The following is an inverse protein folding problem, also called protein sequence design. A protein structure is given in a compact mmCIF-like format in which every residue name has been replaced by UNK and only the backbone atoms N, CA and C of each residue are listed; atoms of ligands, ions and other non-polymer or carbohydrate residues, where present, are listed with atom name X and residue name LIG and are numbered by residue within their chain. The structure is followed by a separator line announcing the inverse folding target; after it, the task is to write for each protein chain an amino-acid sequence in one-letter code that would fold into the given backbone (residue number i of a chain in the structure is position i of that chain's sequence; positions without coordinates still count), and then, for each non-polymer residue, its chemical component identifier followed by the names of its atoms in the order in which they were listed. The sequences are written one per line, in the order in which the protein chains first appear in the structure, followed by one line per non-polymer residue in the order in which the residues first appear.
data_IF_370938386478
#
_entry.id   IF_370938386478
#
_cell.length_a   1.000
_cell.length_b   1.000
_cell.length_c   1.000
_cell.angle_alpha   90.00
_cell.angle_beta   90.00
_cell.angle_gamma   90.00
#
_symmetry.space_group_name_H-M   'P 1'
#
loop_
_entity.id
_entity.type
_entity.pdbx_description
1 polymer ?
#
# COMPACT_ATOMS: atom_id res chain seq x y z
N UNK A 1 1.12 9.67 -33.72
CA UNK A 1 1.03 9.23 -32.02
C UNK A 1 1.11 10.72 -31.62
N UNK A 2 0.12 11.34 -31.04
CA UNK A 2 -0.40 12.61 -30.92
C UNK A 2 0.42 12.76 -28.97
N UNK A 3 1.09 13.45 -28.70
CA UNK A 3 1.36 13.88 -27.24
C UNK A 3 0.69 13.62 -26.77
N UNK A 4 0.25 13.06 -25.56
CA UNK A 4 -0.75 13.24 -24.75
C UNK A 4 -1.03 14.88 -23.82
N UNK A 5 -1.45 15.50 -23.82
CA UNK A 5 -2.40 16.54 -23.41
C UNK A 5 -1.18 16.64 -22.02
N UNK A 6 -0.27 18.20 -21.66
CA UNK A 6 -0.07 17.99 -20.00
C UNK A 6 -1.04 18.48 -19.23
N UNK A 7 -1.61 17.83 -18.69
CA UNK A 7 -2.95 17.73 -17.92
C UNK A 7 -2.45 16.61 -16.51
N UNK A 8 -1.26 16.60 -15.85
CA UNK A 8 -1.14 16.25 -14.73
C UNK A 8 -1.63 17.76 -13.90
N UNK A 9 -2.53 17.59 -13.06
CA UNK A 9 -3.21 19.02 -11.81
C UNK A 9 -1.78 18.29 -11.08
N UNK A 10 -1.21 19.92 -10.55
CA UNK A 10 -0.44 19.68 -9.53
C UNK A 10 -0.62 18.75 -8.23
N UNK A 11 0.67 17.92 -8.00
CA UNK A 11 0.51 17.12 -7.02
C UNK A 11 0.07 17.83 -5.72
N UNK A 12 -1.13 17.55 -4.98
CA UNK A 12 -0.89 17.67 -3.35
C UNK A 12 0.29 17.24 -2.69
N UNK A 13 0.77 18.17 -2.70
CA UNK A 13 1.91 17.77 -1.58
C UNK A 13 1.74 17.14 -0.20
N UNK A 14 2.12 15.96 0.01
CA UNK A 14 1.99 15.17 1.26
C UNK A 14 1.36 15.72 2.98
N UNK A 15 2.25 16.45 2.96
CA UNK A 15 2.13 17.78 4.12
C UNK A 15 1.20 18.19 3.85
N UNK A 16 0.51 18.81 2.72
CA UNK A 16 -0.46 19.62 2.82
C UNK A 16 -2.05 18.79 3.18
N UNK A 17 -2.24 17.68 3.03
CA UNK A 17 -3.20 16.46 2.99
C UNK A 17 -3.38 16.75 4.66
N UNK A 18 -4.55 17.23 5.30
CA UNK A 18 -5.08 16.96 6.53
C UNK A 18 -5.78 15.57 6.62
N UNK A 19 -5.35 14.81 7.35
CA UNK A 19 -6.25 13.04 7.39
C UNK A 19 -6.78 13.03 8.26
N UNK A 20 -7.30 13.81 9.41
CA UNK A 20 -8.58 14.48 9.81
C UNK A 20 -9.87 14.53 9.11
N UNK A 21 -9.57 15.51 7.55
CA UNK A 21 -10.80 15.52 6.40
C UNK A 21 -10.03 14.30 5.43
N UNK A 22 -9.12 14.20 4.86
CA UNK A 22 -9.36 13.43 3.78
C UNK A 22 -8.16 12.22 3.84
N UNK A 23 -8.72 11.36 3.31
CA UNK A 23 -6.59 10.00 3.47
C UNK A 23 -6.01 10.50 2.25
N UNK A 24 -4.76 10.07 2.75
CA UNK A 24 -3.95 10.83 1.00
C UNK A 24 -4.18 9.56 0.17
N UNK A 25 -4.18 8.39 0.50
CA UNK A 25 -4.58 7.26 -0.62
C UNK A 25 -5.97 6.34 -0.16
N UNK A 26 -7.20 6.19 -1.20
CA UNK A 26 -7.88 5.39 -0.92
C UNK A 26 -7.72 4.09 -1.62
N UNK A 27 -7.42 2.98 -1.19
CA UNK A 27 -7.88 1.54 -2.24
C UNK A 27 -9.17 1.10 -2.04
N UNK A 28 -9.65 0.82 -3.64
CA UNK A 28 -11.02 -0.06 -3.58
C UNK A 28 -10.92 -1.29 -4.06
N UNK A 29 -11.50 -2.60 -3.14
CA UNK A 29 -11.06 -4.01 -3.62
C UNK A 29 -12.62 -4.37 -4.38
N UNK A 30 -12.43 -3.74 -5.79
CA UNK A 30 -13.61 -3.33 -6.62
C UNK A 30 -14.59 -4.94 -7.14
N UNK A 31 -13.52 -6.40 -6.54
CA UNK A 31 -13.86 -7.95 -6.91
C UNK A 31 -13.09 -8.47 -5.67
N UNK A 32 -13.84 -9.43 -5.24
CA UNK A 32 -12.58 -10.83 -5.07
C UNK A 32 -12.14 -12.09 -5.99
N UNK A 33 -12.83 -11.90 -7.46
CA UNK A 33 -12.98 -12.77 -8.46
C UNK A 33 -11.43 -12.60 -8.90
N UNK A 34 -10.61 -13.81 -8.86
CA UNK A 34 -9.07 -13.76 -9.26
C UNK A 34 -8.73 -15.23 -9.66
N UNK A 35 -7.93 -15.18 -10.62
CA UNK A 35 -7.40 -16.74 -10.88
C UNK A 35 -6.33 -17.06 -10.40
N UNK A 36 -5.41 -16.51 -9.26
CA UNK A 36 -4.53 -17.07 -8.61
C UNK A 36 -4.91 -17.64 -7.08
N UNK A 37 -3.88 -18.20 -6.84
CA UNK A 37 -4.29 -18.89 -5.64
C UNK A 37 -3.30 -18.38 -4.27
N UNK A 38 -2.73 -17.33 -4.66
CA UNK A 38 -1.62 -16.84 -3.41
C UNK A 38 -1.92 -17.48 -2.06
N UNK A 39 -0.69 -18.28 -1.92
CA UNK A 39 -0.31 -18.19 -0.32
C UNK A 39 -1.08 -17.42 0.77
N UNK A 40 -0.58 -16.00 0.65
CA UNK A 40 -0.39 -14.60 1.65
C UNK A 40 -1.69 -13.99 1.42
N UNK A 41 -3.11 -14.15 0.06
CA UNK A 41 -4.05 -13.56 -0.12
C UNK A 41 -4.51 -12.64 0.83
N UNK A 42 -4.87 -11.56 1.01
CA UNK A 42 -5.21 -10.74 2.08
C UNK A 42 -6.87 -11.20 1.94
N UNK A 43 -7.30 -11.15 0.46
CA UNK A 43 -8.54 -10.99 0.04
C UNK A 43 -9.40 -12.36 0.43
N UNK A 44 -8.16 -13.54 0.37
CA UNK A 44 -9.11 -14.76 0.09
C UNK A 44 -9.76 -14.85 -0.91
N UNK A 45 -9.23 -14.78 -2.11
CA UNK A 45 -9.85 -14.49 -3.25
C UNK A 45 -10.00 -15.76 -3.63
N UNK A 46 -11.37 -15.63 -4.63
CA UNK A 46 -12.23 -16.63 -5.38
C UNK A 46 -11.71 -17.05 -6.38
N UNK A 47 -12.48 -17.93 -7.55
CA UNK A 47 -12.35 -18.19 -8.79
C UNK A 47 -13.59 -17.33 -9.52
N UNK A 48 -14.68 -16.65 -8.70
CA UNK A 48 -16.16 -15.96 -9.76
C UNK A 48 -16.70 -14.50 -8.70
N UNK A 49 -16.81 -14.06 -8.94
CA UNK A 49 -17.54 -12.60 -8.43
C UNK A 49 -18.39 -12.93 -7.66
N UNK A 50 -18.23 -12.03 -6.39
CA UNK A 50 -19.59 -12.37 -5.63
C UNK A 50 -20.60 -11.48 -5.89
N UNK A 51 -22.07 -12.14 -5.71
CA UNK A 51 -23.14 -11.36 -5.98
C UNK A 51 -23.53 -10.11 -5.41
N UNK A 52 -23.37 -10.04 -4.01
CA UNK A 52 -22.96 -8.42 -3.42
C UNK A 52 -22.11 -7.76 -3.75
N UNK A 53 -21.21 -7.65 -4.21
CA UNK A 53 -20.47 -6.46 -4.99
C UNK A 53 -21.00 -5.86 -5.69
N UNK A 54 -20.89 -4.53 -5.85
CA UNK A 54 -21.57 -3.02 -5.99
C UNK A 54 -21.96 -3.07 -7.53
N UNK A 55 -22.91 -2.71 -7.92
CA UNK A 55 -23.48 -2.51 -8.98
C UNK A 55 -22.57 -1.74 -9.73
N UNK A 56 -23.01 -1.78 -10.92
CA UNK A 56 -22.06 -0.43 -12.02
C UNK A 56 -22.43 0.86 -11.49
N UNK A 57 -24.04 1.32 -11.37
CA UNK A 57 -24.27 2.49 -10.93
C UNK A 57 -24.18 2.69 -9.48
N UNK A 58 -23.53 1.81 -8.60
CA UNK A 58 -23.30 2.36 -7.29
C UNK A 58 -21.69 1.93 -6.73
N UNK A 59 -21.02 1.52 -8.04
CA UNK A 59 -19.67 1.72 -8.28
C UNK A 59 -19.55 3.17 -8.60
N UNK A 60 -19.99 4.06 -10.04
CA UNK A 60 -19.74 5.61 -10.16
C UNK A 60 -19.81 6.13 -9.05
N UNK A 61 -20.96 6.28 -7.79
CA UNK A 61 -21.66 7.02 -6.63
C UNK A 61 -20.35 6.96 -6.06
N UNK A 62 -19.42 5.47 -5.58
CA UNK A 62 -18.59 5.71 -4.74
C UNK A 62 -17.30 6.21 -5.18
N UNK A 63 -17.18 6.23 -6.83
CA UNK A 63 -16.06 7.23 -7.11
C UNK A 63 -16.45 8.92 -6.70
N UNK A 64 -17.48 9.32 -7.27
CA UNK A 64 -18.44 10.27 -6.51
C UNK A 64 -18.01 10.93 -5.27
N UNK A 65 -18.46 10.02 -4.53
CA UNK A 65 -18.16 9.90 -2.71
C UNK A 65 -16.42 10.09 -2.43
N UNK A 66 -16.02 9.55 -3.25
CA UNK A 66 -14.54 9.78 -3.38
C UNK A 66 -13.76 11.11 -3.48
N UNK A 67 -14.64 11.63 -4.74
CA UNK A 67 -14.10 12.89 -4.83
C UNK A 67 -14.86 14.03 -4.33
N UNK A 68 -16.06 14.16 -3.48
CA UNK A 68 -16.23 15.09 -2.28
C UNK A 68 -15.56 14.80 -1.34
N UNK A 69 -15.31 13.44 -0.98
CA UNK A 69 -14.27 14.11 0.30
C UNK A 69 -12.89 14.42 0.28
N UNK A 70 -12.11 14.37 -0.96
CA UNK A 70 -11.45 15.33 -1.01
C UNK A 70 -10.08 15.48 -1.90
N UNK A 71 -10.38 14.10 -2.95
CA UNK A 71 -9.52 13.59 -4.37
C UNK A 71 -8.59 13.11 -3.66
N UNK A 72 -8.59 11.89 -2.71
CA UNK A 72 -7.47 10.79 -2.40
C UNK A 72 -6.67 10.05 -3.70
N UNK A 73 -5.37 10.05 -4.06
CA UNK A 73 -5.06 8.91 -5.02
C UNK A 73 -6.13 7.40 -4.81
N UNK A 74 -7.07 7.06 -5.55
CA UNK A 74 -7.44 6.07 -5.77
C UNK A 74 -7.40 4.77 -6.63
N UNK A 75 -6.36 3.81 -5.60
CA UNK A 75 -6.44 2.59 -6.19
C UNK A 75 -6.99 1.63 -6.23
N UNK A 76 -7.51 1.48 -7.92
CA UNK A 76 -8.48 0.04 -8.12
C UNK A 76 -8.11 -1.24 -7.78
N UNK A 77 -8.11 -2.14 -6.89
CA UNK A 77 -7.71 -3.16 -6.48
C UNK A 77 -8.90 -4.46 -6.56
N UNK A 78 -8.10 -5.63 -6.15
CA UNK A 78 -9.40 -6.90 -5.92
C UNK A 78 -8.26 -7.49 -5.27
N UNK A 79 -9.12 -9.29 -5.61
CA UNK A 79 -8.36 -10.28 -6.04
C UNK A 79 -7.80 -10.14 -7.43
N UNK A 80 -8.43 -9.95 -8.56
CA UNK A 80 -7.99 -9.16 -9.82
C UNK A 80 -8.97 -8.33 -10.41
N UNK A 81 -9.04 -7.19 -10.64
CA UNK A 81 -9.77 -6.30 -10.97
C UNK A 81 -10.33 -6.00 -12.46
N UNK A 82 -9.50 -6.65 -13.15
CA UNK A 82 -9.45 -6.62 -14.73
C UNK A 82 -10.94 -8.43 -14.94
N UNK A 83 -11.46 -8.77 -13.97
CA UNK A 83 -12.29 -9.93 -14.00
C UNK A 83 -13.89 -8.90 -13.41
N UNK A 84 -13.77 -7.69 -13.28
CA UNK A 84 -14.70 -7.14 -12.98
C UNK A 84 -14.92 -6.04 -14.15
N UNK A 85 -16.34 -5.94 -14.96
CA UNK A 85 -16.69 -6.03 -16.59
C UNK A 85 -16.06 -4.21 -16.57
N UNK A 86 -17.03 -4.22 -15.74
CA UNK A 86 -17.14 -2.06 -15.99
C UNK A 86 -15.63 -1.56 -15.24
N UNK A 87 -15.01 -2.07 -15.01
CA UNK A 87 -13.23 -1.73 -14.46
C UNK A 87 -12.85 -0.21 -15.40
N UNK A 88 -13.01 -0.58 -16.44
CA UNK A 88 -12.34 0.38 -17.19
C UNK A 88 -13.38 2.00 -17.17
N UNK A 89 -14.79 1.64 -16.74
CA UNK A 89 -16.02 2.65 -17.17
C UNK A 89 -15.70 3.42 -15.71
N UNK A 90 -15.49 2.79 -14.63
CA UNK A 90 -15.08 3.53 -13.61
C UNK A 90 -13.70 3.86 -13.06
N UNK A 91 -12.43 3.33 -13.96
CA UNK A 91 -11.02 4.49 -13.86
C UNK A 91 -11.61 5.58 -14.49
N UNK A 92 -12.33 5.07 -15.97
CA UNK A 92 -12.48 6.51 -16.48
C UNK A 92 -13.67 7.98 -15.88
N UNK A 93 -14.63 7.60 -15.09
CA UNK A 93 -14.75 8.35 -14.40
C UNK A 93 -14.26 9.01 -13.21
N UNK A 94 -13.58 7.78 -12.76
CA UNK A 94 -12.79 8.83 -11.53
C UNK A 94 -11.26 9.63 -12.11
N UNK A 95 -10.78 9.32 -13.10
CA UNK A 95 -9.99 10.24 -13.93
C UNK A 95 -10.51 11.67 -14.29
N UNK A 96 -11.63 11.25 -14.83
CA UNK A 96 -12.26 12.45 -15.66
C UNK A 96 -12.85 13.56 -14.40
N UNK A 97 -13.53 13.25 -13.47
CA UNK A 97 -13.55 13.71 -12.27
C UNK A 97 -11.99 14.08 -11.21
N UNK A 98 -10.97 14.02 -12.23
CA UNK A 98 -9.86 14.62 -11.55
C UNK A 98 -8.95 13.78 -10.14
N UNK A 99 -9.61 12.34 -10.43
CA UNK A 99 -8.70 11.88 -9.22
C UNK A 99 -7.33 10.89 -10.23
N UNK A 100 -6.32 10.89 -9.26
CA UNK A 100 -5.57 9.94 -9.56
C UNK A 100 -5.65 8.44 -9.82
N UNK A 101 -5.35 7.89 -10.29
CA UNK A 101 -5.91 6.34 -10.40
C UNK A 101 -4.49 5.63 -10.39
N UNK A 102 -4.42 5.00 -9.94
CA UNK A 102 -3.24 3.22 -10.31
C UNK A 102 -4.47 2.17 -10.10
N UNK A 103 -3.58 1.27 -11.08
CA UNK A 103 -4.69 0.27 -11.03
C UNK A 103 -3.82 -1.04 -10.80
N UNK A 104 -3.71 -2.01 -9.94
CA UNK A 104 -3.19 -3.35 -9.19
C UNK A 104 -3.90 -4.14 -10.11
N UNK A 105 -3.69 -4.95 -11.38
CA UNK A 105 -4.10 -6.15 -11.64
C UNK A 105 -3.21 -7.17 -11.47
N UNK A 106 -3.78 -8.06 -11.29
CA UNK A 106 -2.93 -9.85 -11.36
C UNK A 106 -2.64 -9.90 -12.55
N UNK A 107 -1.29 -10.29 -12.48
CA UNK A 107 -0.69 -10.93 -13.83
C UNK A 107 -1.44 -12.13 -14.32
N UNK A 108 -2.47 -12.38 -14.86
CA UNK A 108 -3.53 -13.15 -15.06
C UNK A 108 -4.04 -13.69 -16.95
N UNK A 109 -4.56 -14.15 -17.35
CA UNK A 109 -4.59 -14.47 -18.73
C UNK A 109 -5.64 -13.17 -19.28
N UNK A 110 -5.88 -12.02 -18.11
CA UNK A 110 -6.72 -11.22 -18.87
C UNK A 110 -5.84 -9.94 -19.08
N UNK A 111 -4.63 -9.82 -18.11
CA UNK A 111 -3.47 -8.73 -17.79
C UNK A 111 -2.93 -9.00 -19.80
N UNK A 112 -3.66 -8.71 -20.67
CA UNK A 112 -2.92 -8.56 -22.13
C UNK A 112 -2.73 -7.22 -22.38
N UNK A 113 -1.72 -6.90 -23.46
CA UNK A 113 -1.50 -5.49 -24.23
C UNK A 113 -2.73 -4.89 -24.30
N UNK A 114 -3.79 -5.33 -24.56
CA UNK A 114 -5.06 -4.68 -25.24
C UNK A 114 -5.57 -4.19 -24.04
N UNK A 115 -5.67 -4.78 -22.81
CA UNK A 115 -6.50 -4.85 -21.58
C UNK A 115 -5.91 -3.50 -20.78
N UNK A 116 -3.77 -3.41 -20.94
CA UNK A 116 -3.66 -2.42 -20.41
C UNK A 116 -3.13 -1.34 -20.91
N UNK A 117 -3.63 -1.13 -22.38
CA UNK A 117 -3.91 -0.09 -23.45
C UNK A 117 -4.97 0.53 -23.05
N UNK A 118 -6.18 -0.23 -22.73
CA UNK A 118 -7.56 -0.09 -22.16
C UNK A 118 -7.25 0.60 -20.95
N UNK A 119 -6.76 0.11 -20.08
CA UNK A 119 -6.30 1.18 -18.62
C UNK A 119 -6.15 2.23 -18.68
N UNK A 120 -4.80 2.44 -19.80
CA UNK A 120 -4.57 3.44 -19.75
C UNK A 120 -5.15 4.78 -20.64
N UNK A 121 -6.17 3.91 -21.79
CA UNK A 121 -7.40 5.19 -22.33
C UNK A 121 -7.64 5.53 -21.13
N UNK A 122 -8.39 5.33 -20.27
CA UNK A 122 -9.05 5.03 -19.43
C UNK A 122 -8.96 5.70 -18.25
N UNK A 123 -7.22 6.44 -18.45
CA UNK A 123 -6.68 7.30 -17.46
C UNK A 123 -5.96 6.68 -16.18
N UNK A 124 -5.22 5.32 -16.07
CA UNK A 124 -4.82 5.15 -15.01
C UNK A 124 -3.43 5.76 -15.05
N UNK A 125 -2.92 6.17 -13.98
CA UNK A 125 -1.68 7.41 -14.01
C UNK A 125 -0.70 6.38 -13.99
N UNK A 126 -0.59 5.07 -12.70
CA UNK A 126 0.36 4.31 -12.06
C UNK A 126 -0.22 2.63 -12.33
N UNK A 127 0.76 1.62 -12.87
CA UNK A 127 0.57 -0.13 -12.82
C UNK A 127 1.05 -0.34 -11.70
N UNK A 128 0.11 -0.92 -10.47
CA UNK A 128 0.81 -1.96 -10.00
C UNK A 128 1.00 -3.59 -9.87
N UNK A 129 1.95 -3.63 -10.71
CA UNK A 129 2.32 -5.66 -10.62
C UNK A 129 3.08 -5.76 -9.69
N UNK A 130 2.69 -7.13 -9.06
CA UNK A 130 3.10 -7.72 -8.02
C UNK A 130 4.11 -9.08 -8.55
N UNK A 131 5.68 -8.87 -7.74
CA UNK A 131 6.64 -9.85 -7.64
C UNK A 131 7.22 -10.43 -6.78
N UNK A 132 6.80 -11.51 -6.06
CA UNK A 132 7.15 -12.09 -4.98
C UNK A 132 8.16 -13.38 -4.91
N UNK A 133 8.96 -13.17 -6.08
CA UNK A 133 10.38 -14.27 -6.47
C UNK A 133 10.63 -13.78 -7.41
N UNK A 134 12.15 -13.95 -7.16
CA UNK A 134 13.14 -13.38 -8.89
C UNK A 134 13.29 -14.59 -9.52
N UNK A 135 12.54 -15.79 -9.30
CA UNK A 135 12.61 -16.33 -10.21
C UNK A 135 11.42 -17.58 -10.37
N UNK A 136 10.73 -18.33 -11.35
CA UNK A 136 10.28 -19.30 -11.14
C UNK A 136 9.42 -19.87 -10.15
N UNK A 137 10.22 -20.56 -9.26
CA UNK A 137 10.56 -21.88 -8.03
C UNK A 137 9.59 -20.74 -6.69
N UNK A 138 10.18 -19.54 -6.63
CA UNK A 138 9.82 -18.69 -5.39
C UNK A 138 8.60 -18.26 -5.81
N UNK A 139 8.56 -17.82 -7.09
CA UNK A 139 7.75 -16.75 -7.62
C UNK A 139 6.03 -17.82 -7.58
N UNK A 140 6.24 -18.62 -8.54
CA UNK A 140 4.76 -19.74 -9.15
C UNK A 140 4.42 -19.83 -7.32
N UNK A 141 5.34 -20.79 -6.37
CA UNK A 141 4.79 -21.28 -5.21
C UNK A 141 4.36 -19.62 -4.31
N UNK A 142 4.43 -18.75 -3.99
CA UNK A 142 4.21 -18.01 -3.56
C UNK A 142 2.92 -17.55 -4.16
N UNK A 143 2.45 -17.63 -5.31
CA UNK A 143 1.09 -17.22 -6.38
C UNK A 143 0.34 -18.15 -6.82
N UNK A 144 0.76 -19.82 -5.92
CA UNK A 144 -0.01 -20.80 -6.22
C UNK A 144 -0.53 -20.79 -7.64
N UNK A 145 0.42 -20.72 -8.69
CA UNK A 145 0.21 -21.03 -10.22
C UNK A 145 1.47 -21.08 -10.75
N UNK A 146 1.37 -22.63 -11.62
CA UNK A 146 2.71 -22.38 -12.65
C UNK A 146 2.75 -21.34 -13.37
N UNK A 147 3.49 -21.08 -13.86
CA UNK A 147 3.87 -19.83 -14.75
C UNK A 147 3.67 -18.61 -14.55
N UNK A 148 3.10 -18.24 -13.61
CA UNK A 148 2.66 -17.21 -13.14
C UNK A 148 4.29 -15.76 -13.10
N UNK A 149 5.26 -16.02 -13.04
CA UNK A 149 6.96 -15.64 -13.18
C UNK A 149 6.62 -15.21 -14.14
N UNK A 150 6.72 -15.96 -15.29
CA UNK A 150 6.85 -15.74 -16.63
C UNK A 150 5.50 -14.64 -17.20
N UNK A 151 4.66 -14.93 -16.90
CA UNK A 151 3.59 -13.85 -17.06
C UNK A 151 3.53 -12.59 -16.36
N UNK A 152 3.94 -12.80 -15.26
CA UNK A 152 4.38 -11.28 -14.25
C UNK A 152 5.34 -10.45 -15.32
N UNK A 153 6.76 -11.05 -15.66
CA UNK A 153 7.58 -10.51 -16.44
C UNK A 153 6.66 -9.80 -18.10
N UNK A 154 6.30 -10.55 -18.89
CA UNK A 154 5.67 -10.14 -19.97
C UNK A 154 4.67 -9.34 -19.77
N UNK A 155 3.72 -9.18 -18.52
CA UNK A 155 2.45 -8.11 -18.16
C UNK A 155 3.76 -6.59 -17.97
N UNK A 156 4.56 -7.15 -17.23
CA UNK A 156 5.60 -5.70 -16.91
C UNK A 156 6.38 -4.95 -18.08
N UNK A 157 6.80 -5.99 -18.89
CA UNK A 157 7.30 -5.56 -20.49
C UNK A 157 5.92 -4.60 -21.18
N UNK A 158 4.94 -5.39 -21.37
CA UNK A 158 3.87 -4.63 -21.66
C UNK A 158 3.60 -3.24 -21.20
N UNK A 159 3.18 -3.14 -20.06
CA UNK A 159 3.20 -2.29 -18.93
C UNK A 159 4.31 -0.87 -19.44
N UNK A 160 5.65 -1.08 -19.41
CA UNK A 160 6.77 -0.47 -20.18
C UNK A 160 6.88 0.25 -21.48
N UNK A 161 6.32 -0.55 -22.61
CA UNK A 161 6.20 -0.60 -24.05
C UNK A 161 5.20 0.57 -24.01
N UNK A 162 3.93 0.24 -23.40
CA UNK A 162 2.79 1.32 -23.13
C UNK A 162 3.15 2.41 -22.81
N UNK A 163 4.08 2.65 -21.87
CA UNK A 163 4.53 3.89 -21.11
C UNK A 163 3.86 4.43 -19.91
N UNK A 164 3.28 3.18 -18.57
CA UNK A 164 2.54 3.37 -18.00
C UNK A 164 3.69 3.13 -16.92
N UNK A 165 3.36 4.34 -16.12
CA UNK A 165 4.37 4.46 -15.16
C UNK A 165 4.31 2.90 -14.06
N UNK A 166 5.54 2.28 -13.97
CA UNK A 166 5.25 0.69 -12.95
C UNK A 166 5.51 0.95 -11.69
N UNK A 167 4.94 0.74 -10.61
CA UNK A 167 5.10 0.31 -9.19
C UNK A 167 5.47 -1.59 -9.20
N UNK A 168 6.35 -1.97 -8.76
CA UNK A 168 6.73 -3.42 -8.86
C UNK A 168 5.81 -3.54 -6.98
N UNK A 169 4.95 -4.12 -6.83
CA UNK A 169 5.29 -4.75 -5.24
C UNK A 169 5.32 -6.16 -4.95
N UNK A 170 6.31 -6.35 -3.81
CA UNK A 170 6.90 -7.52 -3.15
C UNK A 170 6.17 -7.85 -1.63
N UNK A 171 5.65 -8.70 -1.36
CA UNK A 171 5.51 -8.72 -0.29
C UNK A 171 6.45 -10.08 0.54
N UNK A 172 7.02 -9.45 1.38
CA UNK A 172 8.27 -10.31 2.34
C UNK A 172 7.23 -11.22 3.10
N UNK A 173 7.99 -12.48 3.22
CA UNK A 173 7.58 -13.92 4.37
C UNK A 173 8.53 -14.51 4.53
N UNK A 174 8.65 -15.34 5.70
CA UNK A 174 9.90 -16.37 5.49
C UNK A 174 10.36 -16.84 4.01
N UNK A 175 9.17 -17.22 3.07
CA UNK A 175 8.98 -17.91 1.89
C UNK A 175 10.39 -16.94 0.60
N UNK A 176 10.73 -16.06 1.03
CA UNK A 176 10.69 -14.96 0.17
C UNK A 176 12.06 -14.10 0.89
N UNK A 177 12.41 -13.54 1.69
CA UNK A 177 13.15 -12.64 2.56
C UNK A 177 14.42 -12.96 2.09
N UNK A 178 14.96 -14.21 1.78
CA UNK A 178 16.50 -14.40 1.28
C UNK A 178 16.55 -14.15 -0.24
N UNK A 179 15.39 -14.05 -1.02
CA UNK A 179 15.42 -13.75 -2.55
C UNK A 179 15.09 -12.04 -2.58
N UNK A 180 15.34 -11.14 -1.57
CA UNK A 180 15.05 -9.55 -1.84
C UNK A 180 16.15 -9.37 -2.53
N UNK A 181 17.15 -9.49 -2.37
CA UNK A 181 18.66 -8.58 -3.05
C UNK A 181 18.32 -9.19 -4.72
N UNK A 182 18.13 -10.35 -5.22
CA UNK A 182 17.95 -11.08 -6.27
C UNK A 182 16.11 -10.13 -7.46
N UNK A 183 15.15 -10.48 -6.18
CA UNK A 183 13.90 -9.50 -6.60
C UNK A 183 14.56 -7.70 -7.01
N UNK A 184 15.32 -7.25 -5.84
CA UNK A 184 15.40 -5.72 -6.39
C UNK A 184 16.24 -5.69 -7.56
N UNK A 185 16.93 -6.65 -7.80
CA UNK A 185 17.69 -6.80 -9.57
C UNK A 185 16.82 -6.91 -10.29
N UNK A 186 15.74 -6.98 -9.94
CA UNK A 186 14.90 -7.65 -11.22
C UNK A 186 13.91 -6.45 -11.71
N UNK A 187 13.61 -5.74 -10.02
CA UNK A 187 12.79 -4.49 -10.13
C UNK A 187 13.42 -3.51 -10.75
N UNK A 188 14.73 -3.35 -10.64
CA UNK A 188 15.60 -2.47 -11.62
C UNK A 188 15.53 -2.33 -12.76
N UNK A 189 15.98 -4.14 -13.43
CA UNK A 189 15.76 -4.54 -14.79
C UNK A 189 14.58 -4.37 -15.35
N UNK A 190 13.49 -4.53 -15.08
CA UNK A 190 11.75 -3.67 -15.48
C UNK A 190 11.81 -2.49 -15.91
N UNK A 191 12.64 -1.90 -15.36
CA UNK A 191 12.61 0.16 -15.08
C UNK A 191 11.23 0.08 -13.99
N UNK A 192 11.30 -0.18 -13.07
CA UNK A 192 10.03 -0.24 -12.16
C UNK A 192 10.56 1.73 -11.68
N UNK A 193 9.74 1.88 -11.55
CA UNK A 193 9.80 3.64 -11.02
C UNK A 193 9.65 3.63 -9.07
N UNK A 194 9.02 2.40 -9.03
CA UNK A 194 8.87 2.19 -7.10
C UNK A 194 8.65 0.73 -7.00
N UNK A 195 9.57 0.46 -6.05
CA UNK A 195 9.91 -0.66 -5.28
C UNK A 195 8.74 -0.33 -3.93
N UNK A 196 7.29 -1.02 -4.29
CA UNK A 196 6.42 -1.53 -2.62
C UNK A 196 7.11 -2.42 -1.99
N UNK A 197 7.35 -2.69 -0.99
CA UNK A 197 7.94 -3.60 -0.33
C UNK A 197 6.96 -3.92 1.46
N UNK A 198 5.98 -4.78 0.82
CA UNK A 198 4.90 -5.08 2.01
C UNK A 198 5.28 -5.98 3.12
N UNK A 199 5.10 -6.39 3.88
CA UNK A 199 5.65 -6.86 5.08
C UNK A 199 4.42 -7.44 5.39
N UNK A 200 4.01 -9.04 5.39
CA UNK A 200 3.04 -9.79 5.50
C UNK A 200 2.43 -9.55 6.99
N UNK A 201 1.33 -9.66 6.84
CA UNK A 201 -0.04 -8.99 8.12
C UNK A 201 -0.54 -10.35 8.23
N UNK A 202 -1.15 -10.95 9.01
CA UNK A 202 -1.80 -12.34 9.17
C UNK A 202 -2.95 -12.06 9.01
N UNK A 203 -3.33 -12.33 7.85
CA UNK A 203 -5.04 -11.76 7.13
C UNK A 203 -5.36 -12.54 6.05
N UNK A 204 -6.33 -13.03 5.88
CA UNK A 204 -6.72 -13.73 4.77
C UNK A 204 -6.23 -15.15 4.85
N UNK A 205 -5.80 -15.48 3.89
CA UNK A 205 -4.98 -16.72 4.24
C UNK A 205 -3.18 -16.25 4.43
N UNK A 206 -3.05 -15.45 4.93
CA UNK A 206 -1.79 -15.46 5.45
C UNK A 206 -1.51 -16.08 6.84
N UNK A 207 -0.34 -16.51 7.20
CA UNK A 207 -0.67 -17.26 8.51
C UNK A 207 0.62 -16.09 9.32
N UNK A 208 0.39 -16.39 10.31
CA UNK A 208 2.05 -16.02 11.79
C UNK A 208 3.37 -16.53 11.41
N UNK A 209 2.80 -17.87 11.29
CA UNK A 209 4.05 -19.12 10.82
C UNK A 209 4.71 -18.50 9.26
N UNK A 210 4.41 -17.30 8.53
CA UNK A 210 4.79 -16.79 7.25
C UNK A 210 5.25 -15.61 7.87
N UNK A 211 5.31 -14.95 8.48
CA UNK A 211 5.78 -13.89 8.78
C UNK A 211 7.21 -13.92 9.23
N UNK A 212 7.86 -13.15 8.66
CA UNK A 212 9.30 -13.08 9.07
C UNK A 212 9.12 -12.42 10.84
N UNK A 213 10.71 -12.65 11.44
CA UNK A 213 10.90 -12.41 12.45
C UNK A 213 10.60 -10.87 12.85
N UNK A 214 10.82 -10.28 14.14
CA UNK A 214 10.95 -9.12 14.52
C UNK A 214 12.54 -8.59 14.02
N UNK A 215 13.39 -9.75 14.38
CA UNK A 215 14.80 -9.11 13.93
C UNK A 215 15.24 -8.87 12.39
N UNK A 216 14.05 -9.90 11.80
CA UNK A 216 14.69 -9.58 9.96
C UNK A 216 14.03 -8.94 9.80
N UNK A 217 12.59 -8.12 10.23
CA UNK A 217 11.92 -7.04 9.79
C UNK A 217 13.34 -6.05 9.85
N UNK A 218 13.69 -5.55 10.99
CA UNK A 218 14.89 -4.17 10.87
C UNK A 218 15.99 -4.67 10.32
N UNK A 219 16.36 -5.54 9.73
CA UNK A 219 17.58 -5.99 9.35
C UNK A 219 17.11 -5.92 7.72
N UNK A 220 15.87 -5.83 7.23
CA UNK A 220 15.45 -5.76 6.15
C UNK A 220 15.37 -4.39 6.19
N UNK A 221 14.68 -3.44 6.73
CA UNK A 221 14.64 -1.74 6.89
C UNK A 221 15.93 -1.24 6.88
N UNK A 222 17.12 -1.62 7.70
CA UNK A 222 18.37 -1.48 7.19
C UNK A 222 18.72 -1.47 5.78
N UNK A 223 19.05 -2.87 5.33
CA UNK A 223 19.19 -2.85 3.94
C UNK A 223 18.30 -2.21 3.27
N UNK A 224 17.14 -1.84 3.04
CA UNK A 224 16.35 -1.39 2.28
C UNK A 224 16.58 -0.03 2.26
N UNK A 225 17.32 0.78 3.32
CA UNK A 225 18.06 2.12 3.46
C UNK A 225 18.55 1.93 2.55
N UNK A 226 19.63 1.61 2.45
CA UNK A 226 21.01 1.41 2.01
C UNK A 226 20.84 1.15 0.83
N UNK A 227 19.80 0.21 0.25
CA UNK A 227 19.41 0.00 -1.27
C UNK A 227 18.94 0.93 -1.88
N UNK A 228 18.10 2.19 -1.16
CA UNK A 228 17.10 3.24 -1.97
C UNK A 228 18.03 4.46 -2.01
N UNK A 229 19.65 4.57 -1.56
CA UNK A 229 20.33 5.04 -1.41
C UNK A 229 21.41 5.68 -3.27
N UNK A 230 21.15 3.99 -3.49
CA UNK A 230 22.15 3.83 -5.06
C UNK A 230 20.99 3.39 -5.95
N UNK A 231 19.69 2.87 -5.63
CA UNK A 231 18.22 1.97 -6.46
C UNK A 231 18.57 3.52 -7.25
N UNK A 232 17.99 2.49 -8.71
CA UNK A 232 18.02 3.14 -9.67
C UNK A 232 15.60 3.35 -9.69
N UNK A 233 15.28 3.23 -8.81
CA UNK A 233 13.91 3.12 -8.30
C UNK A 233 13.86 3.77 -6.92
N UNK A 234 12.39 4.23 -6.70
CA UNK A 234 12.36 4.67 -4.81
C UNK A 234 12.20 3.61 -4.38
N UNK A 235 12.54 3.15 -3.04
CA UNK A 235 11.73 2.19 -2.17
C UNK A 235 11.11 2.83 -0.97
N UNK A 236 9.81 1.96 -1.15
CA UNK A 236 8.62 2.04 -0.38
C UNK A 236 8.25 0.93 0.68
N UNK A 237 7.80 1.11 2.12
CA UNK A 237 7.48 -0.05 2.60
C UNK A 237 5.74 0.19 3.20
N UNK A 238 5.01 -0.88 2.93
CA UNK A 238 4.02 -1.23 3.42
C UNK A 238 3.04 -1.88 4.57
N UNK A 239 2.56 -1.84 5.48
CA UNK A 239 2.36 -2.44 6.16
C UNK A 239 3.60 -2.34 7.37
N UNK A 240 4.29 -1.41 7.33
CA UNK A 240 5.88 -1.48 8.04
C UNK A 240 6.12 -0.13 8.19
N UNK A 241 4.90 0.77 9.15
CA UNK A 241 5.91 2.17 9.38
C UNK A 241 6.79 2.58 10.08
N UNK A 242 7.65 1.28 10.77
CA UNK A 242 8.93 1.46 11.35
C UNK A 242 9.91 1.49 10.50
N UNK A 243 9.55 1.41 9.04
CA UNK A 243 10.81 1.80 8.32
C UNK A 243 11.56 3.20 8.46
N UNK A 244 10.45 3.71 8.78
CA UNK A 244 10.14 5.93 9.02
C UNK A 244 11.32 5.67 10.08
N UNK A 245 11.44 5.09 11.13
CA UNK A 245 11.90 5.34 12.08
C UNK A 245 13.37 4.68 11.95
N UNK A 246 13.57 3.54 11.12
CA UNK A 246 15.03 3.60 10.71
C UNK A 246 15.78 4.59 9.84
N UNK A 247 14.58 5.04 8.80
CA UNK A 247 14.97 5.90 7.82
C UNK A 247 15.52 7.35 8.47
N UNK A 248 15.09 7.81 9.73
CA UNK A 248 15.03 8.82 10.90
C UNK A 248 16.45 8.90 11.66
N UNK A 249 16.82 7.72 12.17
CA UNK A 249 17.67 7.09 12.90
C UNK A 249 19.43 7.19 11.96
N UNK A 250 18.87 6.41 10.80
CA UNK A 250 20.19 6.05 9.85
C UNK A 250 20.51 7.66 9.51
N UNK A 251 19.28 8.55 8.94
CA UNK A 251 19.86 9.56 8.29
C UNK A 251 20.83 10.77 9.36
N UNK A 252 19.69 10.46 10.24
CA UNK A 252 20.60 11.70 11.92
C UNK A 252 22.12 10.72 12.22
N UNK A 253 22.68 9.35 11.86
CA UNK A 253 23.52 9.18 12.55
C UNK A 253 24.63 9.97 10.80
N UNK A 254 24.23 9.61 9.65
CA UNK A 254 25.10 9.80 8.48
C UNK A 254 25.40 11.56 8.39
N UNK A 255 24.48 12.67 9.45
CA UNK A 255 24.67 13.81 9.38
C UNK A 255 24.36 14.62 10.99
N UNK A 256 25.48 13.84 12.01
CA UNK A 256 25.17 14.76 13.06
C UNK A 256 25.01 16.08 13.58
N UNK A 257 25.55 16.95 12.38
CA UNK A 257 25.71 18.48 12.63
C UNK A 257 24.25 19.27 12.28
N UNK A 258 23.05 18.58 12.03
CA UNK A 258 21.52 19.36 12.41
C UNK A 258 21.29 19.70 10.77
N UNK A 259 21.73 19.30 9.78
CA UNK A 259 21.10 19.19 8.67
C UNK A 259 19.79 18.67 8.60
N UNK A 260 18.40 19.17 7.70
CA UNK A 260 17.80 18.61 7.94
C UNK A 260 17.22 17.32 7.42
N UNK A 261 16.57 16.20 7.73
CA UNK A 261 16.35 14.65 7.34
C UNK A 261 16.01 15.08 5.67
N UNK A 262 16.07 15.26 4.45
CA UNK A 262 15.58 15.48 3.38
C UNK A 262 15.11 14.08 2.92
N UNK A 263 13.59 13.88 3.16
CA UNK A 263 13.12 12.89 2.63
C UNK A 263 12.11 12.66 1.41
N UNK A 264 13.00 11.79 0.76
CA UNK A 264 12.47 11.20 -0.54
C UNK A 264 11.08 9.78 -0.20
N UNK A 265 10.12 10.29 0.11
CA UNK A 265 8.98 9.35 0.25
C UNK A 265 8.20 9.61 -0.72
N UNK A 266 8.85 8.72 -1.48
CA UNK A 266 7.99 8.54 -2.79
C UNK A 266 7.06 7.61 -2.72
N UNK A 267 5.76 7.84 -2.49
CA UNK A 267 4.30 7.41 -2.48
C UNK A 267 3.71 6.96 -3.93
N UNK A 268 3.05 6.53 -4.43
CA UNK A 268 2.47 6.22 -5.57
C UNK A 268 2.07 7.48 -6.34
N UNK A 269 3.54 7.88 -6.63
CA UNK A 269 3.28 9.20 -7.78
C UNK A 269 3.62 10.61 -6.94
N UNK A 270 4.68 10.54 -5.43
CA UNK A 270 4.62 11.91 -5.00
C UNK A 270 5.83 12.02 -4.40
N UNK A 271 6.69 13.31 -4.81
CA UNK A 271 7.98 13.44 -5.05
C UNK A 271 7.98 14.58 -3.88
N UNK A 272 8.99 14.24 -2.54
CA UNK A 272 9.41 15.31 -1.77
C UNK A 272 9.55 16.77 -2.11
N UNK A 273 9.69 18.01 -2.08
CA UNK A 273 10.67 18.70 -2.28
C UNK A 273 11.65 18.76 -0.80
N UNK A 274 12.74 19.18 -1.19
CA UNK A 274 13.68 19.65 -0.60
C UNK A 274 13.62 20.87 1.03
N UNK A 275 13.74 20.09 1.49
CA UNK A 275 14.24 21.38 2.76
C UNK A 275 13.03 21.20 3.71
N UNK A 276 12.18 20.71 3.59
CA UNK A 276 11.16 20.40 5.08
C UNK A 276 11.29 19.00 5.91
N UNK A 277 11.15 19.22 7.16
CA UNK A 277 11.51 17.97 8.19
C UNK A 277 10.48 17.83 8.04
N UNK A 278 10.13 16.17 8.04
CA UNK A 278 9.16 15.27 8.22
C UNK A 278 7.95 16.18 9.78
N UNK A 279 6.85 16.60 9.40
CA UNK A 279 5.97 16.23 10.49
C UNK A 279 6.16 15.37 11.05
N UNK A 280 5.48 15.47 12.62
CA UNK A 280 5.08 14.24 12.89
C UNK A 280 3.74 13.28 12.57
N UNK A 281 3.77 13.27 11.08
CA UNK A 281 2.53 12.64 10.59
C UNK A 281 2.95 11.50 9.42
N UNK A 282 3.07 10.27 9.80
CA UNK A 282 3.04 9.23 8.76
C UNK A 282 1.84 8.52 8.56
N UNK A 283 1.27 8.03 7.42
CA UNK A 283 0.32 6.89 6.72
C UNK A 283 0.69 5.99 7.33
N UNK A 284 -0.39 5.83 8.18
CA UNK A 284 -1.25 4.21 8.93
C UNK A 284 -2.57 3.59 8.38
N UNK A 285 -3.14 2.52 8.93
CA UNK A 285 -3.67 2.19 9.10
C UNK A 285 -5.19 3.24 9.25
N UNK A 286 -5.80 3.51 8.54
CA UNK A 286 -7.00 4.85 8.91
C UNK A 286 -6.68 6.21 9.66
N UNK A 287 -5.05 6.36 9.33
CA UNK A 287 -4.66 7.54 9.61
C UNK A 287 -3.64 7.87 7.75
N UNK A 288 -4.63 8.82 7.05
CA UNK A 288 -4.69 8.94 6.05
C UNK A 288 -3.86 8.00 4.80
N UNK A 289 -5.01 6.71 4.92
CA UNK A 289 -5.05 5.64 3.94
C UNK A 289 -6.84 5.37 4.71
N UNK A 290 -7.93 4.55 3.70
CA UNK A 290 -8.92 4.21 3.45
C UNK A 290 -9.06 3.11 2.41
N UNK A 291 -9.78 2.20 2.52
CA UNK A 291 -10.14 1.36 1.95
C UNK A 291 -11.69 0.37 2.10
N UNK A 292 -12.17 0.30 0.82
CA UNK A 292 -13.43 0.07 0.39
C UNK A 292 -13.27 -1.30 -0.19
N UNK A 293 -14.32 -1.95 0.28
CA UNK A 293 -14.57 -3.52 -0.30
C UNK A 293 -15.15 -4.18 -1.39
N UNK A 294 -15.30 -4.84 -1.60
CA UNK A 294 -15.99 -5.70 -2.80
C UNK A 294 -17.41 -5.24 -2.64
N UNK A 295 -18.13 -5.62 -1.38
CA UNK A 295 -19.29 -5.23 -1.00
C UNK A 295 -20.18 -3.81 -0.57
N UNK A 296 -19.08 -2.99 -0.49
CA UNK A 296 -18.82 -1.78 -0.09
C UNK A 296 -18.50 -1.35 1.35
N UNK A 297 -17.97 -2.30 2.11
CA UNK A 297 -17.51 -2.12 3.45
C UNK A 297 -16.27 -1.15 3.67
N UNK A 298 -16.71 0.04 4.75
CA UNK A 298 -15.23 0.64 4.71
C UNK A 298 -14.64 0.36 5.73
N UNK A 299 -13.54 -0.47 5.96
CA UNK A 299 -11.80 -0.40 6.63
C UNK A 299 -11.27 0.31 6.50
N UNK A 300 -10.56 0.66 7.98
CA UNK A 300 -9.34 1.60 7.95
C UNK A 300 -7.97 1.20 7.10
N UNK A 301 -7.53 -0.36 6.37
CA UNK A 301 -6.67 -0.69 5.67
C UNK A 301 -7.44 -2.07 4.78
N UNK A 302 -6.87 -2.62 3.82
CA UNK A 302 -7.27 -3.42 3.21
C UNK A 302 -6.89 -5.24 4.03
N UNK A 303 -5.35 -4.79 5.42
CA UNK A 303 -5.18 -5.52 6.64
C UNK A 303 -6.16 -5.57 7.55
N UNK A 304 -6.31 -4.39 8.12
CA UNK A 304 -7.24 -4.26 9.14
C UNK A 304 -8.81 -4.06 9.27
N UNK A 305 -9.33 -5.62 8.68
CA UNK A 305 -11.22 -5.64 8.26
C UNK A 305 -11.67 -5.69 9.62
N UNK A 306 -11.92 -4.30 10.18
CA UNK A 306 -12.65 -3.98 11.30
C UNK A 306 -13.39 -2.83 10.53
N UNK A 307 -14.88 -3.33 10.13
CA UNK A 307 -15.71 -2.54 9.64
C UNK A 307 -16.34 -0.94 10.37
N UNK A 308 -15.86 0.20 9.84
CA UNK A 308 -16.49 1.57 10.69
C UNK A 308 -17.71 1.64 9.80
N UNK A 309 -18.36 1.15 8.65
CA UNK A 309 -19.69 1.52 7.91
C UNK A 309 -19.90 1.01 6.49
N UNK A 310 -20.61 1.52 5.48
CA UNK A 310 -20.63 1.06 4.55
C UNK A 310 -21.14 1.84 3.66
N UNK A 311 -20.68 1.92 2.01
CA UNK A 311 -21.04 2.78 1.28
C UNK A 311 -22.52 2.82 0.88
N UNK A 312 -23.00 1.84 1.03
CA UNK A 312 -24.29 1.91 0.48
C UNK A 312 -25.21 2.85 1.77
N UNK A 313 -25.28 2.83 2.72
CA UNK A 313 -25.62 3.50 3.87
C UNK A 313 -25.08 4.52 4.41
N UNK A 314 -23.92 5.25 4.34
CA UNK A 314 -23.61 6.51 4.88
C UNK A 314 -22.08 6.90 3.82
N UNK A 315 -22.20 7.99 3.27
CA UNK A 315 -21.17 8.62 2.37
C UNK A 315 -19.69 8.21 3.23
N UNK A 316 -18.79 7.91 2.20
CA UNK A 316 -17.16 7.33 3.18
C UNK A 316 -16.75 8.15 3.56
N UNK A 317 -17.14 9.80 3.20
CA UNK A 317 -16.19 11.37 4.19
C UNK A 317 -16.65 11.02 5.65
N UNK A 318 -18.05 10.75 5.71
CA UNK A 318 -18.71 11.02 6.81
C UNK A 318 -17.89 9.62 7.72
N UNK A 319 -18.06 8.38 7.50
CA UNK A 319 -17.58 7.30 7.93
C UNK A 319 -15.84 7.52 8.31
N UNK A 320 -15.05 7.92 7.25
CA UNK A 320 -13.89 8.48 7.40
C UNK A 320 -13.46 9.48 8.46
N UNK A 321 -14.32 10.54 8.43
CA UNK A 321 -13.91 11.65 8.97
C UNK A 321 -14.83 11.39 10.86
N UNK A 322 -15.62 10.93 11.24
CA UNK A 322 -16.64 10.72 12.19
C UNK A 322 -16.58 9.31 12.98
N UNK A 323 -16.30 8.36 12.32
CA UNK A 323 -16.37 7.23 13.02
C UNK A 323 -15.91 7.17 13.98
N UNK A 324 -15.78 6.42 15.34
CA UNK A 324 -14.93 6.52 16.51
C UNK A 324 -13.68 5.05 16.11
N UNK A 325 -13.40 4.00 15.20
CA UNK A 325 -12.26 3.59 14.77
C UNK A 325 -11.22 4.27 13.80
N UNK A 326 -11.90 5.36 13.23
CA UNK A 326 -11.02 6.18 12.27
C UNK A 326 -10.31 7.31 13.15
N UNK A 327 -11.28 8.07 13.90
CA UNK A 327 -11.02 9.14 15.01
C UNK A 327 -9.87 8.42 15.92
N UNK A 328 -9.96 6.95 16.87
CA UNK A 328 -9.35 6.33 17.41
C UNK A 328 -7.73 6.25 16.92
N UNK A 329 -7.68 5.38 15.55
CA UNK A 329 -6.73 5.27 14.79
C UNK A 329 -5.64 6.87 14.25
N UNK A 330 -6.42 7.32 14.43
CA UNK A 330 -5.90 8.96 13.81
C UNK A 330 -4.90 9.51 15.05
N UNK A 331 -5.50 9.20 16.35
CA UNK A 331 -4.77 9.68 17.52
C UNK A 331 -3.55 9.00 18.31
N UNK A 332 -2.33 9.57 18.27
CA UNK A 332 -1.27 8.40 18.41
C UNK A 332 -1.40 8.43 20.24
N UNK A 333 -2.03 9.29 20.78
CA UNK A 333 -2.12 9.18 22.39
C UNK A 333 -3.11 8.09 23.04
N UNK A 334 -3.39 7.45 22.16
CA UNK A 334 -4.09 6.24 22.32
C UNK A 334 -3.74 5.07 22.24
N UNK A 335 -2.15 5.18 22.04
CA UNK A 335 -1.75 3.87 21.50
C UNK A 335 -1.11 3.11 22.93
N UNK A 336 -1.32 2.28 22.84
CA UNK A 336 -0.76 0.95 23.89
C UNK A 336 0.97 0.84 24.13
N UNK A 337 1.39 0.24 25.01
CA UNK A 337 2.42 -0.73 25.59
C UNK A 337 3.74 0.33 25.08
N UNK A 338 4.44 -0.22 24.09
CA UNK A 338 5.84 -0.10 23.37
C UNK A 338 5.78 0.94 22.54
N UNK A 339 4.38 1.31 21.76
CA UNK A 339 4.29 2.26 20.58
C UNK A 339 3.57 3.87 21.41
N UNK A 340 2.86 3.45 22.37
CA UNK A 340 2.49 4.51 22.84
C UNK A 340 3.38 5.40 24.06
N UNK A 341 4.25 4.65 24.38
CA UNK A 341 5.51 5.33 24.92
C UNK A 341 6.54 5.65 23.95
N UNK A 342 6.26 5.47 22.84
CA UNK A 342 7.44 5.49 21.36
C UNK A 342 7.56 7.08 21.10
N UNK A 343 8.43 7.74 21.24
CA UNK A 343 9.32 9.02 20.69
C UNK A 343 8.47 9.23 18.97
N UNK A 344 8.70 8.28 18.11
CA UNK A 344 8.21 8.02 16.77
C UNK A 344 6.86 7.44 16.83
N UNK A 345 6.19 7.38 17.56
CA UNK A 345 4.50 7.12 17.66
C UNK A 345 3.64 8.05 16.16
N UNK A 346 3.89 9.12 16.12
CA UNK A 346 3.56 9.95 14.93
C UNK A 346 3.61 9.69 14.07
N UNK A 347 5.24 9.72 13.83
CA UNK A 347 5.64 9.23 12.46
C UNK A 347 5.00 7.75 12.15
N UNK A 348 5.11 6.98 13.08
CA UNK A 348 5.63 5.46 13.03
C UNK A 348 4.24 4.63 13.49
N UNK A 349 4.00 4.87 14.60
CA UNK A 349 2.92 4.26 15.13
C UNK A 349 2.39 2.44 15.27
N UNK A 350 3.47 1.83 14.72
CA UNK A 350 3.66 0.11 14.41
C UNK A 350 2.74 -0.08 13.44
N UNK A 351 2.90 -1.29 12.66
CA UNK A 351 1.61 -1.39 12.23
C UNK A 351 -0.22 -1.78 12.70
N UNK A 352 -1.02 -1.07 12.72
CA UNK A 352 -2.27 -1.32 13.19
C UNK A 352 -3.07 -2.56 13.22
N UNK A 353 -2.97 -3.09 11.91
CA UNK A 353 -3.37 -4.12 11.50
C UNK A 353 -2.56 -4.99 12.05
N UNK A 354 -1.20 -5.42 12.23
CA UNK A 354 -0.30 -6.92 12.34
C UNK A 354 -0.78 -6.29 14.06
N UNK A 355 -0.62 -5.82 14.89
CA UNK A 355 -0.83 -5.33 16.10
C UNK A 355 -2.03 -6.04 16.82
N UNK A 356 -3.03 -5.58 15.51
CA UNK A 356 -4.36 -6.11 15.43
C UNK A 356 -4.73 -7.83 15.48
N UNK A 357 -4.36 -8.60 14.07
CA UNK A 357 -4.01 -9.70 13.65
C UNK A 357 -3.50 -10.71 14.88
N UNK A 358 -2.28 -10.08 15.79
CA UNK A 358 -1.34 -10.95 16.64
C UNK A 358 -2.45 -10.49 18.23
N UNK A 359 -2.72 -9.50 18.51
CA UNK A 359 -3.42 -9.27 19.85
C UNK A 359 -5.02 -9.14 19.96
N UNK A 360 -5.49 -9.29 19.06
CA UNK A 360 -6.81 -8.52 18.88
C UNK A 360 -6.98 -6.81 19.47
N UNK A 361 -6.41 -6.29 19.25
CA UNK A 361 -6.39 -4.75 19.26
C UNK A 361 -4.78 -4.02 19.06
N UNK A 362 -5.79 -2.93 17.98
CA UNK A 362 -5.43 -2.45 16.84
C UNK A 362 -4.48 -1.33 17.63
N UNK A 363 -4.86 -0.79 19.02
CA UNK A 363 -4.15 -0.05 19.59
C UNK A 363 -2.94 -0.34 19.95
N UNK A 364 -2.62 -2.05 20.38
CA UNK A 364 -1.40 -2.30 21.11
C UNK A 364 -0.30 -2.35 20.46
N UNK A 365 0.78 -2.56 21.11
CA UNK A 365 2.21 -2.40 20.66
C UNK A 365 2.02 -3.35 19.15
N UNK A 366 3.36 -3.13 18.18
CA UNK A 366 3.37 -3.88 17.01
C UNK A 366 4.15 -5.11 17.46
N UNK A 367 3.96 -6.34 17.40
CA UNK A 367 4.84 -6.88 17.69
C UNK A 367 5.97 -7.46 17.04
N UNK A 368 6.22 -7.20 15.77
CA UNK A 368 7.33 -6.82 15.17
C UNK A 368 8.25 -6.15 15.19
N UNK A 369 8.39 -4.87 16.23
CA UNK A 369 8.87 -3.98 16.46
C UNK A 369 10.43 -4.42 17.37
N UNK A 370 11.16 -4.23 17.27
CA UNK A 370 12.77 -4.46 18.26
C UNK A 370 12.99 -3.39 18.94
N UNK A 371 12.52 -1.94 18.23
CA UNK A 371 13.29 -0.84 19.01
C UNK A 371 12.75 -1.08 20.71
N UNK A 372 13.37 -0.68 21.71
CA UNK A 372 12.39 -0.33 22.95
C UNK A 372 13.00 1.17 22.82
N UNK A 373 11.63 1.78 23.32
CA UNK A 373 12.03 3.58 23.14
C UNK A 373 12.85 4.09 24.15
N UNK A 374 13.14 5.28 23.98
CA UNK A 374 14.31 6.15 25.23
C UNK A 374 13.75 5.72 26.40
N UNK A 375 12.21 6.18 26.99
CA UNK A 375 11.51 6.45 28.12
C UNK A 375 11.56 5.27 28.67
N UNK A 376 11.19 3.96 27.83
CA UNK A 376 11.16 2.72 28.26
C UNK A 376 12.66 2.00 29.20
N UNK A 377 13.58 2.89 28.43
CA UNK A 377 15.20 2.10 28.66
C UNK A 377 15.55 2.59 29.72
N UNK A 378 14.89 4.11 30.55
CA UNK A 378 15.19 4.67 31.73
C UNK A 378 14.63 4.64 32.78
N UNK A 379 13.35 3.58 32.98
CA UNK A 379 12.94 3.58 33.74
C UNK A 379 13.75 2.45 34.74
N UNK A 380 13.12 2.38 36.36
CA UNK A 380 14.53 2.11 37.18
C UNK A 380 14.69 -0.11 37.15
N UNK A 381 15.77 0.09 37.12
CA UNK A 381 16.02 -1.90 37.28
C UNK A 381 15.04 -2.28 38.12
N UNK A 382 14.28 -2.96 37.67
CA UNK A 382 13.47 -3.98 38.84
C UNK A 382 14.32 -4.81 39.26
#
# INVERSE_FOLDING_TARGET
MQPMPDRVPPRPHYFDVDFNVTPFTLAWEVTRACALACVHCRATAQPKRDPRELSPEEALRVVDQIVEMGKPILIVTGGDPLMRRDVFDIIRHASGKGLRVGLSPSATALATTQNLARAREAGVDMMHISMDGSCPEVHDAFRGVKGSFQRTLEVMNSVRELGIPLQVGTTVSRYNIGDLPAIAERVASVGARVWSVFFLVPTGRGQMSDMVSPREHEATFNWLYDLSRTASFAVRTTAAPHYRRVVIQRTRQAQPSGGGVEWELTGAGYAFREGRAPRDQGVNDGKGFCFISHVGDIYPSGFLQVSAGNVREQPVAEVYRHSALFTALRNPALLKGRCGACEFRGVCGGSRARAYGLTGDYMETDPSCVYVPASVQSGPAA
#
